data_IF_473545113537
#
_entry.id   IF_473545113537
#
_cell.length_a   1.000
_cell.length_b   1.000
_cell.length_c   1.000
_cell.angle_alpha   90.00
_cell.angle_beta   90.00
_cell.angle_gamma   90.00
#
_symmetry.space_group_name_H-M   'P 1'
#
loop_
_entity.id
_entity.type
_entity.pdbx_description
1 polymer ?
#
# COMPACT_ATOMS: atom_id res chain seq x y z
N UNK A 1 8.87 -7.70 -13.45
CA UNK A 1 7.40 -7.61 -14.47
C UNK A 1 6.57 -8.49 -13.64
N UNK A 2 5.69 -9.00 -13.10
CA UNK A 2 5.11 -10.20 -12.17
C UNK A 2 4.04 -10.44 -13.73
N UNK A 3 4.02 -11.59 -14.21
CA UNK A 3 2.88 -12.43 -15.13
C UNK A 3 1.62 -12.05 -14.05
N UNK A 4 0.21 -12.01 -14.72
CA UNK A 4 -0.85 -11.97 -14.49
C UNK A 4 -0.61 -13.75 -13.75
N UNK A 5 -1.27 -13.51 -12.38
CA UNK A 5 -1.70 -14.85 -12.38
C UNK A 5 -2.59 -16.01 -13.01
N UNK A 6 -1.80 -16.90 -13.08
CA UNK A 6 -2.24 -18.12 -14.15
C UNK A 6 -3.66 -18.23 -13.64
N UNK A 7 -5.13 -18.44 -14.87
CA UNK A 7 -6.55 -18.19 -13.93
C UNK A 7 -7.54 -16.91 -13.52
N UNK A 8 -7.07 -15.92 -13.20
CA UNK A 8 -7.11 -14.38 -13.23
C UNK A 8 -7.85 -14.16 -14.03
N UNK A 9 -9.49 -13.67 -14.49
CA UNK A 9 -9.82 -12.74 -15.57
C UNK A 9 -9.26 -11.80 -16.05
N UNK A 10 -9.60 -11.41 -17.72
CA UNK A 10 -9.40 -10.36 -18.11
C UNK A 10 -9.97 -9.17 -17.84
N UNK A 11 -11.24 -8.96 -17.16
CA UNK A 11 -11.95 -8.29 -16.82
C UNK A 11 -12.86 -8.54 -15.69
N UNK A 12 -13.46 -7.35 -14.58
CA UNK A 12 -14.13 -7.57 -13.34
C UNK A 12 -13.02 -8.05 -12.20
N UNK A 13 -11.77 -7.53 -12.02
CA UNK A 13 -10.95 -8.21 -11.11
C UNK A 13 -11.50 -7.23 -10.10
N UNK A 14 -11.03 -7.51 -8.87
CA UNK A 14 -12.14 -7.21 -7.57
C UNK A 14 -10.32 -6.91 -6.89
N UNK A 15 -10.22 -5.24 -6.99
CA UNK A 15 -9.16 -4.72 -6.10
C UNK A 15 -9.57 -4.48 -4.55
N UNK A 16 -8.67 -4.13 -3.60
CA UNK A 16 -8.39 -3.09 -2.56
C UNK A 16 -7.82 -2.13 -2.36
N UNK A 17 -8.05 -1.18 -1.86
CA UNK A 17 -7.04 -0.12 -1.44
C UNK A 17 -7.28 -0.18 -0.47
N UNK A 18 -6.10 0.09 0.66
CA UNK A 18 -6.90 0.32 2.22
C UNK A 18 -5.47 1.64 2.50
N UNK A 19 -6.53 2.64 3.60
CA UNK A 19 -5.96 4.26 3.74
C UNK A 19 -5.74 3.57 4.87
N UNK A 20 -5.46 5.08 5.74
CA UNK A 20 -5.25 5.35 6.94
C UNK A 20 -6.46 5.97 7.79
N UNK A 21 -7.31 6.86 6.72
CA UNK A 21 -8.32 7.12 7.43
C UNK A 21 -9.60 8.02 5.93
N UNK A 22 -10.63 7.95 6.30
CA UNK A 22 -11.10 8.56 4.76
C UNK A 22 -10.48 9.29 4.48
N UNK A 23 -10.61 11.04 4.93
CA UNK A 23 -10.83 12.18 4.52
C UNK A 23 -9.68 12.52 3.78
N UNK A 24 -8.47 12.20 5.27
CA UNK A 24 -7.12 12.46 4.35
C UNK A 24 -6.40 11.65 3.50
N UNK A 25 -6.77 10.76 3.80
CA UNK A 25 -6.08 9.22 2.98
C UNK A 25 -6.78 8.85 1.67
N UNK A 26 -8.30 8.37 1.95
CA UNK A 26 -8.97 8.33 0.32
C UNK A 26 -9.42 9.85 -0.21
N UNK A 27 -9.88 10.62 0.35
CA UNK A 27 -10.46 11.86 -0.06
C UNK A 27 -9.50 12.35 -0.51
N UNK A 28 -8.64 12.91 0.32
CA UNK A 28 -7.42 14.25 0.06
C UNK A 28 -6.20 13.48 -0.75
N UNK A 29 -5.87 12.08 -0.36
CA UNK A 29 -4.47 11.56 -1.44
C UNK A 29 -4.97 10.74 -2.61
N UNK A 30 -5.66 9.58 -2.60
CA UNK A 30 -5.68 8.52 -3.34
C UNK A 30 -6.55 8.79 -4.10
N UNK A 31 -8.01 9.60 -3.92
CA UNK A 31 -8.35 9.92 -5.14
C UNK A 31 -8.39 10.99 -5.95
N UNK A 32 -7.82 11.63 -5.43
CA UNK A 32 -7.11 12.92 -6.53
C UNK A 32 -6.23 12.21 -7.02
N UNK A 33 -5.28 11.93 -7.12
CA UNK A 33 -4.26 10.77 -7.99
C UNK A 33 -4.44 9.83 -8.62
N UNK A 34 -5.55 8.84 -8.31
CA UNK A 34 -6.77 8.54 -9.59
C UNK A 34 -6.98 9.22 -10.59
N UNK A 35 -7.50 10.27 -9.88
CA UNK A 35 -8.27 11.53 -11.27
C UNK A 35 -7.09 11.90 -11.77
N UNK A 36 -5.91 12.37 -11.53
CA UNK A 36 -4.57 12.70 -12.19
C UNK A 36 -4.39 11.89 -12.80
N UNK A 37 -3.84 10.38 -12.45
CA UNK A 37 -3.02 9.67 -13.85
C UNK A 37 -4.06 8.86 -14.77
N UNK A 38 -5.21 9.16 -14.20
CA UNK A 38 -5.85 7.54 -15.08
C UNK A 38 -6.74 8.12 -16.17
N UNK A 39 -6.86 7.56 -17.31
CA UNK A 39 -7.13 7.80 -18.93
C UNK A 39 -8.42 7.57 -18.76
N UNK A 40 -9.64 8.35 -18.57
CA UNK A 40 -10.99 8.50 -19.09
C UNK A 40 -11.55 7.31 -19.50
N UNK A 41 -10.95 6.93 -20.96
CA UNK A 41 -11.22 5.57 -21.55
C UNK A 41 -11.31 3.70 -20.58
N UNK A 42 -10.97 4.10 -19.45
CA UNK A 42 -10.94 3.39 -18.04
C UNK A 42 -12.09 3.34 -17.54
N UNK A 43 -13.07 4.77 -17.61
CA UNK A 43 -13.93 4.79 -16.41
C UNK A 43 -15.12 4.16 -17.44
N UNK A 44 -15.97 4.01 -16.72
CA UNK A 44 -17.60 3.69 -17.19
C UNK A 44 -18.15 5.01 -17.74
N UNK A 45 -18.23 5.01 -18.86
CA UNK A 45 -18.76 5.89 -20.06
C UNK A 45 -17.81 7.07 -20.03
N UNK A 46 -16.66 6.59 -20.03
CA UNK A 46 -15.52 8.17 -19.76
C UNK A 46 -15.24 9.00 -18.57
N UNK A 47 -17.07 8.59 -17.80
CA UNK A 47 -16.96 10.00 -16.49
C UNK A 47 -16.43 9.38 -14.88
N UNK A 48 -16.08 9.79 -14.22
CA UNK A 48 -15.50 9.90 -13.15
C UNK A 48 -17.08 9.55 -12.30
N UNK A 49 -18.14 10.43 -11.87
CA UNK A 49 -19.23 10.40 -11.41
C UNK A 49 -20.42 9.24 -11.80
N UNK A 50 -19.53 8.39 -13.05
CA UNK A 50 -20.28 7.25 -13.56
C UNK A 50 -19.90 6.02 -12.80
N UNK A 51 -18.37 6.24 -12.67
CA UNK A 51 -17.60 5.20 -12.27
C UNK A 51 -17.30 5.27 -10.26
N UNK A 52 -17.56 6.25 -9.96
CA UNK A 52 -17.74 6.32 -8.62
C UNK A 52 -18.73 6.45 -7.83
N UNK A 53 -18.63 5.02 -7.09
CA UNK A 53 -19.71 5.28 -5.89
C UNK A 53 -19.69 5.74 -4.60
N UNK A 54 -19.81 7.05 -4.10
CA UNK A 54 -19.28 7.69 -2.79
C UNK A 54 -20.01 6.91 -1.24
N UNK A 55 -20.58 6.12 -1.60
CA UNK A 55 -21.65 5.69 -0.55
C UNK A 55 -20.56 4.00 -0.33
N UNK A 56 -20.82 3.41 -1.30
CA UNK A 56 -19.52 1.79 -1.49
C UNK A 56 -18.10 1.87 -1.14
N UNK A 57 -17.95 3.72 -1.52
CA UNK A 57 -16.07 4.13 -1.59
C UNK A 57 -16.23 2.70 -2.37
N UNK A 58 -16.37 2.57 -3.82
CA UNK A 58 -15.75 2.05 -4.78
C UNK A 58 -16.04 2.51 -6.35
N UNK A 59 -14.44 2.28 -6.72
CA UNK A 59 -14.52 3.26 -8.09
C UNK A 59 -14.66 1.12 -9.40
N UNK A 60 -15.43 1.77 -9.95
CA UNK A 60 -15.90 0.80 -11.36
C UNK A 60 -14.92 1.37 -12.32
N UNK A 61 -14.16 0.54 -13.11
CA UNK A 61 -13.93 0.34 -14.39
C UNK A 61 -14.57 -0.06 -15.50
N UNK A 62 -14.48 0.49 -16.62
CA UNK A 62 -15.14 0.38 -18.03
C UNK A 62 -14.97 -1.36 -18.13
N UNK A 63 -14.55 -1.81 -17.99
CA UNK A 63 -14.32 -3.52 -18.02
C UNK A 63 -14.66 -4.21 -17.12
N UNK A 64 -15.29 -3.42 -16.35
CA UNK A 64 -16.33 -4.30 -14.42
C UNK A 64 -15.39 -4.51 -13.62
N UNK A 65 -13.85 -4.03 -13.82
CA UNK A 65 -12.81 -4.08 -12.60
C UNK A 65 -13.28 -3.21 -11.57
N UNK A 66 -12.93 -3.54 -10.43
CA UNK A 66 -13.08 -2.89 -9.18
C UNK A 66 -12.63 -2.82 -8.21
N UNK A 67 -11.84 -1.09 -7.58
CA UNK A 67 -11.38 -1.23 -6.80
C UNK A 67 -12.23 -0.48 -5.26
N UNK A 68 -11.98 -1.12 -4.32
CA UNK A 68 -12.96 -0.97 -2.91
C UNK A 68 -11.60 -0.33 -2.24
N UNK A 69 -12.08 1.06 -1.59
CA UNK A 69 -11.33 1.61 -0.64
C UNK A 69 -11.70 1.29 0.95
N UNK A 70 -11.21 1.17 1.93
CA UNK A 70 -11.42 1.10 2.80
C UNK A 70 -10.47 1.67 3.88
N UNK A 71 -10.59 1.91 5.24
CA UNK A 71 -9.47 2.51 5.70
C UNK A 71 -9.12 1.30 7.44
N UNK A 72 -8.09 2.05 8.06
CA UNK A 72 -7.71 1.55 9.34
C UNK A 72 -8.39 1.64 10.21
N UNK A 73 -9.10 2.58 10.35
CA UNK A 73 -10.13 3.53 11.29
C UNK A 73 -11.56 2.70 11.25
N UNK A 74 -11.97 1.84 10.11
CA UNK A 74 -13.43 1.16 9.49
C UNK A 74 -13.77 -0.15 10.69
N UNK A 75 -14.33 -0.55 10.66
CA UNK A 75 -14.32 -2.17 12.21
C UNK A 75 -14.28 -3.48 11.17
N UNK A 76 -13.48 -4.28 11.84
CA UNK A 76 -12.98 -5.19 11.11
C UNK A 76 -14.01 -5.74 10.31
N UNK A 77 -15.29 -6.15 10.73
CA UNK A 77 -16.17 -7.09 9.60
C UNK A 77 -16.47 -6.38 8.37
N UNK A 78 -15.86 -4.91 8.57
CA UNK A 78 -15.98 -4.62 6.65
C UNK A 78 -14.76 -4.97 6.06
N UNK A 79 -13.55 -5.26 6.35
CA UNK A 79 -12.88 -6.00 5.91
C UNK A 79 -12.99 -7.15 5.42
N UNK A 80 -14.24 -7.89 6.07
CA UNK A 80 -14.38 -9.07 5.34
C UNK A 80 -15.40 -9.18 4.28
N UNK A 81 -15.69 -10.12 4.07
CA UNK A 81 -16.95 -10.23 2.72
C UNK A 81 -16.13 -11.21 1.48
N UNK A 82 -15.86 -10.23 0.63
CA UNK A 82 -15.84 -10.71 -0.91
C UNK A 82 -14.31 -11.21 -1.37
N UNK A 83 -14.03 -12.43 -1.74
CA UNK A 83 -12.57 -12.38 -2.61
C UNK A 83 -12.24 -11.25 -3.47
N UNK A 84 -10.84 -10.92 -3.29
CA UNK A 84 -9.91 -10.16 -4.02
C UNK A 84 -8.58 -10.57 -4.27
N UNK A 85 -8.04 -9.94 -5.81
CA UNK A 85 -6.65 -10.44 -6.57
C UNK A 85 -6.11 -10.15 -6.24
N UNK A 86 -6.27 -8.45 -5.23
CA UNK A 86 -5.22 -7.94 -5.00
C UNK A 86 -5.59 -6.46 -4.30
N UNK A 87 -5.10 -6.76 -2.87
CA UNK A 87 -4.76 -5.86 -2.01
C UNK A 87 -3.64 -4.89 -1.55
N UNK A 88 -3.71 -3.52 -1.79
CA UNK A 88 -2.55 -2.68 -1.49
C UNK A 88 -3.17 -1.79 -0.12
N UNK A 89 -2.16 -1.49 0.94
CA UNK A 89 -2.12 -1.03 2.19
C UNK A 89 -1.13 0.20 1.77
N UNK A 90 -1.87 1.57 1.90
CA UNK A 90 -1.05 2.62 1.96
C UNK A 90 -0.80 2.92 3.56
N UNK A 91 0.54 2.66 4.66
CA UNK A 91 1.00 2.56 5.31
C UNK A 91 0.47 1.21 6.38
N UNK A 92 1.62 1.02 6.75
CA UNK A 92 1.19 -0.14 7.86
C UNK A 92 -0.26 -0.54 8.72
N UNK A 93 -1.18 -1.41 8.23
CA UNK A 93 -2.08 -1.44 8.91
C UNK A 93 -1.61 -2.28 10.22
N UNK A 94 -2.85 -1.71 11.17
CA UNK A 94 -2.93 -2.89 12.17
C UNK A 94 -2.90 -4.44 11.78
N UNK A 95 -2.38 -5.11 12.74
CA UNK A 95 -2.34 -6.95 12.10
C UNK A 95 -3.47 -7.60 12.19
N UNK A 96 -4.90 -7.14 12.81
CA UNK A 96 -5.87 -7.93 12.71
C UNK A 96 -6.59 -7.32 11.62
N UNK A 97 -5.97 -5.93 10.86
CA UNK A 97 -6.77 -5.79 9.44
C UNK A 97 -6.29 -6.31 8.70
N UNK A 98 -4.57 -6.26 8.56
CA UNK A 98 -4.06 -7.33 7.49
C UNK A 98 -4.20 -8.80 7.73
N UNK A 99 -4.52 -9.55 8.88
CA UNK A 99 -4.87 -10.78 8.61
C UNK A 99 -6.09 -10.61 8.21
N UNK A 100 -7.48 -10.78 8.43
CA UNK A 100 -8.78 -10.30 7.89
C UNK A 100 -8.45 -10.12 6.51
N UNK A 101 -7.54 -9.13 5.77
CA UNK A 101 -7.87 -8.74 4.38
C UNK A 101 -6.50 -10.11 3.63
N UNK A 102 -6.02 -11.00 4.43
CA UNK A 102 -5.12 -11.86 3.85
C UNK A 102 -6.25 -12.82 3.35
N UNK A 103 -7.11 -13.27 4.64
CA UNK A 103 -8.48 -14.60 4.11
C UNK A 103 -9.00 -14.45 2.77
N UNK A 104 -9.07 -12.98 2.24
CA UNK A 104 -10.13 -12.27 1.41
C UNK A 104 -8.90 -12.92 0.16
N UNK A 105 -7.61 -12.87 -0.34
CA UNK A 105 -6.45 -13.02 -1.41
C UNK A 105 -6.88 -14.57 -1.46
N UNK A 106 -7.76 -15.81 -0.85
CA UNK A 106 -6.93 -17.27 -0.70
C UNK A 106 -7.77 -17.67 -2.23
N UNK A 107 -9.31 -17.06 -2.78
CA UNK A 107 -9.73 -17.76 -3.40
C UNK A 107 -9.47 -17.64 -4.84
N UNK A 108 -8.84 -16.37 -4.96
CA UNK A 108 -8.19 -16.17 -6.46
C UNK A 108 -6.33 -16.31 -6.03
N UNK A 109 -5.88 -16.40 -5.21
CA UNK A 109 -4.50 -16.86 -5.30
C UNK A 109 -3.45 -15.17 -5.05
N UNK A 110 -4.61 -14.40 -4.45
CA UNK A 110 -4.37 -13.05 -4.35
C UNK A 110 -2.87 -12.29 -4.96
N UNK A 111 -2.65 -11.67 -4.39
CA UNK A 111 -1.10 -10.95 -3.43
C UNK A 111 -1.75 -9.80 -3.27
N UNK A 112 -0.57 -9.05 -1.96
CA UNK A 112 -0.58 -7.82 -1.63
C UNK A 112 0.63 -6.96 -1.53
N UNK A 113 0.02 -5.72 -1.54
CA UNK A 113 1.29 -4.99 -1.53
C UNK A 113 1.16 -4.17 0.12
N UNK A 114 2.15 -3.41 0.86
CA UNK A 114 2.17 -2.32 1.79
C UNK A 114 2.93 -1.48 1.03
N UNK A 115 3.01 -0.39 1.12
CA UNK A 115 3.86 0.56 0.67
C UNK A 115 4.03 1.64 2.06
N UNK A 116 4.84 1.61 3.02
CA UNK A 116 4.66 2.38 3.63
C UNK A 116 6.17 2.65 4.36
N UNK A 117 6.56 4.37 5.10
CA UNK A 117 7.29 4.38 6.00
C UNK A 117 7.54 4.10 7.23
N UNK A 118 8.32 3.04 8.13
CA UNK A 118 8.40 2.39 9.03
C UNK A 118 8.86 3.29 10.43
N UNK A 119 8.17 4.39 10.07
CA UNK A 119 8.84 5.51 11.34
C UNK A 119 7.98 4.97 12.77
N UNK A 120 7.13 4.34 13.33
CA UNK A 120 7.13 3.24 14.08
C UNK A 120 7.99 2.42 14.64
N UNK A 121 9.28 1.80 13.42
CA UNK A 121 10.22 1.04 14.04
C UNK A 121 9.97 -0.06 13.63
N UNK A 122 10.53 -0.99 14.17
CA UNK A 122 10.39 -2.53 14.62
C UNK A 122 9.16 -3.26 14.98
N UNK A 123 8.27 -3.08 14.18
CA UNK A 123 6.91 -3.54 14.51
C UNK A 123 6.43 -5.05 13.87
N UNK A 124 5.13 -5.62 14.13
CA UNK A 124 4.83 -6.66 13.43
C UNK A 124 5.06 -6.57 11.76
N UNK A 125 5.24 -6.26 10.91
CA UNK A 125 5.87 -5.86 9.97
C UNK A 125 7.23 -6.43 9.74
N UNK A 126 8.22 -5.73 10.31
CA UNK A 126 9.39 -6.30 10.42
C UNK A 126 9.89 -7.94 11.03
N UNK A 127 9.06 -7.85 11.92
CA UNK A 127 9.06 -9.28 12.54
C UNK A 127 8.89 -10.52 12.14
N UNK A 128 7.40 -10.51 11.73
CA UNK A 128 6.61 -11.19 10.89
C UNK A 128 6.62 -11.25 9.22
N UNK A 129 7.74 -10.06 8.48
CA UNK A 129 7.64 -9.81 7.08
C UNK A 129 8.92 -9.60 6.47
N UNK A 130 9.69 -8.70 6.76
CA UNK A 130 10.73 -8.17 6.56
C UNK A 130 11.73 -9.00 7.08
N UNK A 131 12.53 -9.17 8.02
CA UNK A 131 13.30 -9.89 8.81
C UNK A 131 13.29 -11.28 7.99
N UNK A 132 11.99 -12.26 7.85
CA UNK A 132 12.14 -13.36 7.84
C UNK A 132 12.24 -13.61 6.20
N UNK A 133 11.83 -12.75 5.56
CA UNK A 133 12.37 -12.41 3.91
C UNK A 133 13.58 -12.19 3.74
N UNK A 134 14.39 -11.29 4.61
CA UNK A 134 15.85 -11.03 4.40
C UNK A 134 16.73 -12.19 4.84
N UNK A 135 16.34 -12.46 5.83
CA UNK A 135 16.66 -14.18 6.10
C UNK A 135 16.63 -15.15 5.38
N UNK A 136 15.69 -15.73 4.58
CA UNK A 136 15.58 -16.45 3.62
C UNK A 136 16.71 -16.17 2.15
N UNK A 137 16.23 -14.47 1.99
CA UNK A 137 16.97 -14.77 0.88
C UNK A 137 18.62 -14.31 0.77
N UNK A 138 18.77 -14.18 1.96
CA UNK A 138 20.68 -14.18 2.15
C UNK A 138 20.64 -15.80 2.90
N UNK A 139 20.19 -16.76 2.87
CA UNK A 139 20.46 -18.18 2.78
C UNK A 139 20.16 -18.74 1.47
N UNK A 140 19.64 -17.87 0.20
CA UNK A 140 19.18 -18.73 -0.88
C UNK A 140 17.89 -19.50 -0.79
N UNK A 141 17.13 -19.28 0.15
CA UNK A 141 15.62 -19.94 0.35
C UNK A 141 14.46 -19.42 -0.42
N UNK A 142 13.69 -19.90 -0.71
CA UNK A 142 12.79 -19.33 -1.48
C UNK A 142 11.64 -18.67 -0.43
N UNK A 143 11.35 -17.67 -0.84
CA UNK A 143 10.34 -16.88 0.09
C UNK A 143 9.05 -16.32 -0.69
N UNK A 144 7.69 -16.00 -0.12
CA UNK A 144 6.53 -15.67 -1.26
C UNK A 144 6.57 -14.20 -0.56
N UNK A 145 7.41 -13.74 0.13
CA UNK A 145 7.59 -12.17 0.12
C UNK A 145 8.62 -11.27 0.03
N UNK A 146 8.68 -10.23 -1.13
CA UNK A 146 9.96 -9.98 -1.63
C UNK A 146 9.64 -8.15 -0.88
N UNK A 147 11.00 -7.51 -0.65
CA UNK A 147 10.88 -6.62 -0.27
C UNK A 147 11.83 -5.93 -0.46
N UNK A 148 11.22 -4.52 -0.46
CA UNK A 148 12.25 -2.90 -1.50
C UNK A 148 12.19 -2.08 -0.25
N UNK A 149 13.26 -1.36 -0.07
CA UNK A 149 13.40 -0.32 0.23
C UNK A 149 14.12 0.71 -0.90
N UNK A 150 13.33 1.60 -0.59
CA UNK A 150 13.02 2.96 -1.99
C UNK A 150 13.92 4.07 -0.75
N UNK A 151 14.89 4.77 -0.83
CA UNK A 151 15.75 6.19 -0.63
C UNK A 151 15.07 7.19 -1.00
N UNK A 152 15.00 8.18 -0.72
CA UNK A 152 14.74 9.38 -1.41
C UNK A 152 15.98 9.84 -2.34
N UNK A 153 17.73 9.09 -2.11
CA UNK A 153 17.77 9.31 -3.17
C UNK A 153 18.20 8.83 -4.04
N UNK A 154 17.37 7.91 -4.18
CA UNK A 154 17.05 6.72 -5.30
C UNK A 154 15.88 7.75 -6.25
N UNK A 155 15.41 8.70 -5.93
CA UNK A 155 14.20 9.57 -6.98
C UNK A 155 15.25 10.71 -7.21
N UNK A 156 15.23 10.40 -9.15
CA UNK A 156 16.36 11.19 -9.83
C UNK A 156 15.80 12.73 -9.82
N UNK A 157 14.43 12.45 -9.88
CA UNK A 157 13.27 14.18 -10.07
C UNK A 157 13.52 14.70 -8.42
N UNK A 158 14.36 14.48 -7.68
CA UNK A 158 14.58 15.46 -6.23
C UNK A 158 15.49 16.01 -6.18
N UNK A 159 16.09 17.01 -6.79
CA UNK A 159 17.60 17.95 -7.23
C UNK A 159 17.81 18.84 -6.32
N UNK A 160 17.01 18.78 -4.80
CA UNK A 160 17.55 19.21 -3.57
C UNK A 160 19.10 18.84 -3.41
N UNK A 161 20.07 19.33 -3.15
CA UNK A 161 21.17 19.11 -2.08
C UNK A 161 20.94 18.88 -0.68
N UNK A 162 21.52 17.22 -0.17
CA UNK A 162 21.55 17.04 0.76
C UNK A 162 21.68 17.97 1.91
N UNK A 163 21.94 19.15 2.11
CA UNK A 163 22.32 20.68 2.82
C UNK A 163 21.36 21.14 2.98
N UNK A 164 20.48 21.47 1.66
CA UNK A 164 18.80 22.16 1.62
C UNK A 164 17.83 20.91 2.20
N UNK A 165 18.20 19.77 2.12
CA UNK A 165 16.83 18.75 2.69
C UNK A 165 17.23 18.87 4.66
N UNK A 166 18.27 19.24 5.15
CA UNK A 166 18.59 19.27 6.81
C UNK A 166 17.84 20.27 7.12
N UNK A 167 17.56 21.43 6.58
CA UNK A 167 16.12 22.38 6.75
C UNK A 167 14.46 21.74 7.32
N UNK A 168 14.73 20.95 6.36
CA UNK A 168 12.92 19.91 6.38
C UNK A 168 13.03 19.15 7.91
N UNK A 169 14.50 18.31 8.29
CA UNK A 169 14.38 17.09 9.16
C UNK A 169 14.75 18.21 10.36
N UNK A 170 14.67 19.03 10.66
CA UNK A 170 14.64 20.34 11.87
C UNK A 170 13.46 19.77 13.19
N UNK A 171 13.87 19.24 14.25
CA UNK A 171 13.31 18.87 15.29
C UNK A 171 13.09 17.24 15.58
N UNK A 172 13.60 16.87 14.28
CA UNK A 172 13.82 15.34 14.57
C UNK A 172 15.06 14.43 14.51
N UNK A 173 14.47 13.46 15.51
CA UNK A 173 16.03 12.62 15.78
C UNK A 173 16.61 11.95 14.57
N UNK A 174 18.07 11.34 14.47
CA UNK A 174 18.72 11.07 13.43
C UNK A 174 18.31 9.22 13.20
N UNK A 175 17.47 8.76 13.79
CA UNK A 175 16.65 7.73 13.78
C UNK A 175 15.61 8.03 12.64
N UNK A 176 14.69 8.91 13.05
CA UNK A 176 13.17 9.16 12.29
C UNK A 176 14.29 9.80 11.12
N UNK A 177 15.01 10.56 10.95
CA UNK A 177 15.69 11.25 9.67
C UNK A 177 16.13 10.19 9.15
N UNK A 178 16.96 9.21 9.37
CA UNK A 178 17.40 8.05 8.36
C UNK A 178 16.06 6.82 7.86
N UNK A 179 15.37 6.66 8.69
CA UNK A 179 13.84 6.32 8.08
C UNK A 179 13.77 7.02 7.38
N UNK A 180 13.14 8.52 7.28
CA UNK A 180 12.37 8.85 6.16
C UNK A 180 13.37 9.23 5.37
N UNK A 181 14.90 9.64 5.29
CA UNK A 181 15.29 9.54 3.93
C UNK A 181 15.85 8.33 3.51
N UNK A 182 16.01 7.28 4.24
CA UNK A 182 16.89 5.59 3.69
C UNK A 182 15.84 4.98 3.53
N UNK A 183 14.02 5.15 4.06
CA UNK A 183 13.59 3.66 3.88
C UNK A 183 14.08 2.86 5.03
N UNK A 184 14.79 3.06 5.87
CA UNK A 184 15.13 1.81 6.70
C UNK A 184 14.18 1.61 7.76
N UNK A 185 14.27 0.04 8.24
CA UNK A 185 14.03 -0.48 9.26
C UNK A 185 14.64 -0.12 10.59
N UNK A 186 14.34 0.93 11.28
CA UNK A 186 15.64 0.82 12.41
C UNK A 186 14.75 0.86 13.59
N UNK A 187 15.82 0.29 15.14
CA UNK A 187 14.68 -0.13 16.15
C UNK A 187 15.08 1.70 16.84
N UNK A 188 13.98 2.05 17.60
CA UNK A 188 13.78 3.07 18.38
C UNK A 188 14.19 2.69 20.14
N UNK A 189 15.17 2.91 19.92
CA UNK A 189 15.93 2.63 21.71
C UNK A 189 14.74 3.33 22.79
N UNK A 190 14.19 2.97 23.15
CA UNK A 190 13.70 3.15 24.51
C UNK A 190 12.62 4.66 24.41
N UNK A 191 11.72 4.87 24.62
CA UNK A 191 10.68 5.00 25.42
C UNK A 191 9.90 4.24 26.05
#
# INVERSE_FOLDING_TARGET
>A
YRKRPKGWPTKGLKLRFVCVDIDKGVRGMVLPEFKRWMSTSMLVNGSWDDSWNNTELTLTFSNGSQVQFLTHQMELDRHGGTAKHAIYFDEIPPLSIFNENMMRLIDYEGFWVIAATSVEGMGWTYELLWEPSIEAQRAGLPTDVGTFELSQKDNPFLTTEISQRGKYYVGMDEVERKIREDGAFLARSGR
#
